data_IF_486189016344
#
_entry.id   IF_486189016344
#
_cell.length_a   1.000
_cell.length_b   1.000
_cell.length_c   1.000
_cell.angle_alpha   90.00
_cell.angle_beta   90.00
_cell.angle_gamma   90.00
#
_symmetry.space_group_name_H-M   'P 1'
#
loop_
_entity.id
_entity.type
_entity.pdbx_description
1 polymer ?
#
# COMPACT_ATOMS: atom_id res chain seq x y z
N UNK A 1 -48.71 -0.77 -3.50
CA UNK A 1 -48.71 -1.38 -2.40
C UNK A 1 -49.03 -0.76 -1.39
N UNK A 2 -50.38 -1.47 -0.40
CA UNK A 2 -51.24 -1.00 0.43
C UNK A 2 -49.98 -0.86 1.47
N UNK A 3 -49.55 0.44 1.90
CA UNK A 3 -48.89 0.36 3.70
C UNK A 3 -50.18 0.05 4.48
N UNK A 4 -50.40 -0.67 4.85
CA UNK A 4 -51.25 -0.86 6.07
C UNK A 4 -50.42 -1.00 7.48
N UNK A 5 -51.17 0.19 7.97
CA UNK A 5 -50.23 1.10 9.28
C UNK A 5 -50.57 -0.20 10.22
N UNK A 6 -49.34 -1.04 10.15
CA UNK A 6 -49.26 -2.20 11.18
C UNK A 6 -48.59 -1.27 12.58
N UNK A 7 -49.96 -1.97 13.49
CA UNK A 7 -49.32 -1.32 15.05
C UNK A 7 -47.86 -1.96 15.61
N UNK A 8 -47.08 -1.40 16.12
CA UNK A 8 -45.70 -1.94 16.18
C UNK A 8 -46.36 -2.16 17.82
N UNK A 9 -45.81 -4.03 18.04
CA UNK A 9 -46.17 -4.43 19.25
C UNK A 9 -44.36 -4.99 19.73
N UNK A 10 -44.40 -4.02 20.90
CA UNK A 10 -42.84 -4.82 21.51
C UNK A 10 -43.52 -6.02 21.83
N UNK A 11 -41.97 -6.44 21.87
CA UNK A 11 -41.72 -8.19 22.37
C UNK A 11 -42.18 -8.66 23.61
N UNK A 12 -41.80 -7.58 24.26
CA UNK A 12 -41.89 -7.93 26.20
C UNK A 12 -43.45 -8.09 25.89
N UNK A 13 -44.62 -7.22 25.34
CA UNK A 13 -45.78 -7.30 25.50
C UNK A 13 -46.64 -8.90 24.94
N UNK A 14 -45.85 -9.19 23.71
CA UNK A 14 -46.28 -10.43 23.38
C UNK A 14 -45.94 -11.80 24.45
N UNK A 15 -44.57 -11.85 25.36
CA UNK A 15 -44.07 -12.33 25.78
C UNK A 15 -44.90 -12.90 27.19
N UNK A 16 -45.50 -11.65 27.82
CA UNK A 16 -46.17 -11.59 28.54
C UNK A 16 -47.63 -11.63 28.57
N UNK A 17 -48.01 -11.86 26.96
CA UNK A 17 -49.21 -12.41 26.80
C UNK A 17 -49.43 -14.16 26.62
N UNK A 18 -48.45 -14.28 26.09
CA UNK A 18 -48.28 -15.76 25.79
C UNK A 18 -47.99 -16.49 27.40
N UNK A 19 -47.47 -16.06 28.54
CA UNK A 19 -47.18 -16.30 29.74
C UNK A 19 -48.52 -16.83 30.41
N UNK A 20 -48.88 -15.60 30.37
CA UNK A 20 -50.85 -15.71 30.85
C UNK A 20 -51.67 -16.60 30.17
N UNK A 21 -51.36 -16.77 28.82
CA UNK A 21 -52.53 -17.57 28.11
C UNK A 21 -51.72 -19.11 28.32
N UNK A 22 -50.86 -19.39 28.66
CA UNK A 22 -50.06 -20.91 29.10
C UNK A 22 -50.44 -21.11 30.89
N UNK A 23 -50.49 -20.20 31.74
CA UNK A 23 -51.13 -20.06 32.97
C UNK A 23 -52.47 -20.33 32.93
N UNK A 24 -53.49 -19.66 31.78
CA UNK A 24 -54.74 -20.32 30.94
C UNK A 24 -55.28 -21.42 30.64
N UNK A 25 -53.97 -22.53 30.64
CA UNK A 25 -54.19 -23.65 29.81
C UNK A 25 -54.52 -24.07 28.56
N UNK A 26 -53.97 -22.79 27.40
CA UNK A 26 -54.32 -22.39 26.31
C UNK A 26 -52.32 -23.20 25.85
N UNK A 27 -52.81 -24.53 24.66
CA UNK A 27 -51.55 -24.80 23.59
C UNK A 27 -50.96 -24.22 22.94
N UNK A 28 -51.70 -22.61 22.88
CA UNK A 28 -50.79 -22.11 21.65
C UNK A 28 -49.20 -21.83 21.86
N UNK A 29 -48.39 -21.65 21.04
CA UNK A 29 -46.76 -21.38 21.00
C UNK A 29 -46.56 -20.22 20.62
N UNK A 30 -45.54 -19.69 21.01
CA UNK A 30 -45.45 -18.65 20.78
C UNK A 30 -45.01 -18.38 19.32
N UNK A 31 -44.60 -18.97 18.55
CA UNK A 31 -44.25 -18.85 17.23
C UNK A 31 -45.58 -19.06 16.15
N UNK A 32 -46.34 -19.84 16.52
CA UNK A 32 -47.79 -19.38 15.96
C UNK A 32 -48.08 -17.81 16.62
N UNK A 33 -48.09 -17.47 17.68
CA UNK A 33 -48.53 -16.09 17.65
C UNK A 33 -47.83 -14.91 17.11
N UNK A 34 -46.60 -14.75 16.42
CA UNK A 34 -45.92 -14.30 15.67
C UNK A 34 -45.77 -15.17 13.87
N UNK A 35 -46.79 -16.05 13.86
CA UNK A 35 -47.21 -15.84 12.36
C UNK A 35 -47.79 -14.88 11.76
N UNK A 36 -47.56 -14.41 10.51
CA UNK A 36 -47.76 -13.11 9.95
C UNK A 36 -47.16 -11.72 10.49
N UNK A 37 -46.89 -11.95 11.75
CA UNK A 37 -45.50 -10.59 12.16
C UNK A 37 -44.23 -10.51 11.46
N UNK A 38 -44.32 -8.94 10.95
CA UNK A 38 -42.62 -8.79 10.15
C UNK A 38 -41.88 -7.64 11.52
N UNK A 39 -40.81 -8.02 11.49
CA UNK A 39 -39.70 -7.31 12.23
C UNK A 39 -39.55 -6.05 11.98
N UNK A 40 -39.74 -5.01 12.32
CA UNK A 40 -39.65 -3.42 12.38
C UNK A 40 -37.69 -3.06 12.91
N UNK A 41 -37.14 -3.67 11.82
CA UNK A 41 -35.50 -3.20 11.99
C UNK A 41 -35.65 -1.53 11.55
N UNK A 42 -35.11 -0.68 13.04
CA UNK A 42 -35.17 0.71 12.25
C UNK A 42 -33.95 1.00 11.75
N UNK A 43 -34.00 1.60 10.74
CA UNK A 43 -32.73 2.03 9.71
C UNK A 43 -31.74 2.97 10.66
N UNK A 44 -30.57 2.51 10.74
CA UNK A 44 -29.68 2.82 11.55
C UNK A 44 -29.21 3.90 10.64
N UNK A 45 -29.12 5.42 10.85
CA UNK A 45 -28.85 6.74 10.28
C UNK A 45 -27.69 6.60 9.86
N UNK A 46 -27.29 7.16 8.40
CA UNK A 46 -25.80 6.80 7.93
C UNK A 46 -25.55 8.27 7.71
N UNK A 47 -24.28 8.36 8.77
CA UNK A 47 -23.64 9.37 9.08
C UNK A 47 -23.38 10.69 7.69
N UNK A 48 -23.60 12.11 7.90
CA UNK A 48 -23.07 12.67 6.82
C UNK A 48 -21.75 12.34 6.41
N UNK A 49 -21.61 12.60 5.09
CA UNK A 49 -20.08 12.07 4.34
C UNK A 49 -19.37 14.14 4.44
N UNK A 50 -18.31 13.77 5.13
CA UNK A 50 -17.19 14.74 5.30
C UNK A 50 -16.77 15.30 3.94
N UNK A 51 -17.28 16.39 3.55
CA UNK A 51 -16.77 17.03 1.80
C UNK A 51 -15.52 16.88 1.53
N UNK A 52 -14.39 17.03 2.56
CA UNK A 52 -12.88 16.69 2.11
C UNK A 52 -12.70 15.33 1.67
N UNK A 53 -13.68 14.17 2.49
CA UNK A 53 -13.07 12.69 2.13
C UNK A 53 -13.98 12.33 0.52
N UNK A 54 -15.15 13.27 0.16
CA UNK A 54 -15.87 13.65 -1.45
C UNK A 54 -14.72 13.56 -1.97
N UNK A 55 -14.33 15.01 -1.89
CA UNK A 55 -13.60 15.72 -2.78
C UNK A 55 -11.87 14.59 -3.23
N UNK A 56 -11.39 14.22 -2.28
CA UNK A 56 -10.58 13.08 -2.54
C UNK A 56 -10.69 11.89 -3.47
N UNK A 57 -11.83 11.30 -2.56
CA UNK A 57 -12.38 10.32 -3.47
C UNK A 57 -12.73 10.52 -5.06
N UNK A 58 -13.36 11.67 -5.24
CA UNK A 58 -13.40 12.27 -6.78
C UNK A 58 -11.97 12.75 -7.42
N UNK A 59 -11.13 13.22 -6.75
CA UNK A 59 -9.50 13.06 -7.31
C UNK A 59 -9.13 11.98 -7.55
N UNK A 60 -9.03 10.43 -6.55
CA UNK A 60 -8.86 9.33 -6.90
C UNK A 60 -9.08 8.77 -8.10
N UNK A 61 -10.58 8.54 -8.26
CA UNK A 61 -11.89 8.13 -9.14
C UNK A 61 -10.93 8.75 -10.76
N UNK A 62 -10.63 10.52 -10.62
CA UNK A 62 -10.43 10.54 -12.05
C UNK A 62 -9.02 9.96 -12.46
N UNK A 63 -8.01 10.28 -11.69
CA UNK A 63 -7.12 9.54 -11.27
C UNK A 63 -7.07 8.16 -11.93
N UNK A 64 -7.89 7.39 -11.30
CA UNK A 64 -7.80 5.91 -11.53
C UNK A 64 -8.38 5.58 -13.33
N UNK A 65 -9.71 6.68 -13.31
CA UNK A 65 -10.28 6.60 -15.12
C UNK A 65 -8.98 7.15 -15.99
N UNK A 66 -8.25 8.16 -15.71
CA UNK A 66 -7.64 8.48 -16.21
C UNK A 66 -5.90 7.75 -16.80
N UNK A 67 -5.99 6.79 -15.77
CA UNK A 67 -5.03 5.93 -16.38
C UNK A 67 -5.34 4.64 -17.17
N UNK A 68 -6.66 4.76 -16.65
CA UNK A 68 -7.50 3.70 -17.40
C UNK A 68 -7.59 4.04 -18.46
N UNK A 69 -8.12 5.15 -19.18
CA UNK A 69 -8.07 5.32 -20.30
C UNK A 69 -6.86 5.21 -20.86
N UNK A 70 -5.68 5.58 -20.42
CA UNK A 70 -3.97 5.90 -21.03
C UNK A 70 -3.50 4.36 -21.44
N UNK A 71 -4.18 3.54 -20.50
CA UNK A 71 -3.72 1.90 -20.71
C UNK A 71 -4.67 1.31 -21.65
N UNK A 72 -5.86 1.66 -22.39
CA UNK A 72 -6.64 1.38 -23.60
C UNK A 72 -6.11 2.15 -24.56
N UNK A 73 -5.77 3.52 -24.48
CA UNK A 73 -5.07 4.14 -25.61
C UNK A 73 -3.68 3.40 -26.34
N UNK A 74 -2.77 3.14 -25.36
CA UNK A 74 -1.66 3.33 -25.47
C UNK A 74 -1.17 2.71 -26.68
N UNK A 75 -1.88 1.49 -27.39
CA UNK A 75 -1.45 0.62 -28.54
C UNK A 75 -2.04 1.64 -29.50
N UNK A 76 -2.69 2.88 -29.69
CA UNK A 76 -3.41 3.81 -30.70
C UNK A 76 -1.98 5.08 -30.67
N UNK A 77 -1.75 5.43 -30.07
CA UNK A 77 -0.84 6.32 -29.95
C UNK A 77 0.48 6.43 -30.36
N UNK A 78 1.11 4.86 -30.35
CA UNK A 78 2.58 4.27 -31.10
C UNK A 78 2.18 4.72 -32.80
N UNK A 79 0.91 4.58 -33.21
CA UNK A 79 0.75 4.77 -34.67
C UNK A 79 0.49 5.81 -35.15
N UNK A 80 0.28 6.96 -34.23
CA UNK A 80 0.15 7.64 -34.79
C UNK A 80 1.13 9.18 -34.63
N UNK A 81 1.93 8.58 -34.05
CA UNK A 81 3.76 10.02 -33.90
C UNK A 81 4.99 8.94 -35.23
N UNK A 82 4.99 9.96 -36.27
CA UNK A 82 5.96 9.62 -37.04
C UNK A 82 7.75 9.99 -36.06
N UNK A 83 8.49 9.82 -37.36
CA UNK A 83 9.66 9.20 -36.95
C UNK A 83 10.67 10.19 -35.98
N UNK A 84 10.13 11.38 -35.52
CA UNK A 84 10.43 12.94 -35.33
C UNK A 84 10.30 13.00 -33.75
N UNK A 85 11.17 12.30 -32.39
CA UNK A 85 11.86 13.50 -31.47
C UNK A 85 10.57 13.01 -30.20
N UNK A 86 10.71 12.21 -29.07
CA UNK A 86 10.87 12.25 -28.07
C UNK A 86 10.55 11.79 -27.17
N UNK A 87 11.37 11.08 -25.83
CA UNK A 87 11.01 10.08 -24.88
C UNK A 87 9.88 10.91 -23.71
N UNK A 88 8.78 10.94 -23.47
CA UNK A 88 8.29 11.78 -22.61
C UNK A 88 8.08 10.73 -21.46
N UNK A 89 8.52 11.79 -20.46
CA UNK A 89 7.89 10.70 -19.35
C UNK A 89 6.80 10.42 -18.58
N UNK A 90 6.73 9.38 -18.56
CA UNK A 90 5.34 9.03 -17.71
C UNK A 90 4.33 7.12 -17.75
N UNK A 91 6.15 6.50 -17.43
CA UNK A 91 5.69 5.40 -16.56
C UNK A 91 6.60 4.66 -15.91
N UNK A 92 5.91 5.39 -14.84
CA UNK A 92 7.00 5.20 -13.60
C UNK A 92 6.40 5.32 -12.30
N UNK A 93 5.49 4.69 -11.70
CA UNK A 93 4.98 4.46 -10.19
C UNK A 93 5.77 2.92 -10.09
N UNK A 94 6.07 2.47 -10.65
CA UNK A 94 6.46 0.86 -10.73
C UNK A 94 7.90 0.84 -10.88
N UNK A 95 8.58 1.31 -11.85
CA UNK A 95 10.00 1.51 -12.01
C UNK A 95 10.32 2.60 -11.01
N UNK A 96 9.97 3.51 -10.35
CA UNK A 96 10.24 4.26 -9.27
C UNK A 96 10.56 3.36 -7.71
N UNK A 97 9.54 2.48 -7.97
CA UNK A 97 10.23 2.02 -6.51
C UNK A 97 11.26 0.87 -6.73
N UNK A 98 11.68 0.14 -8.36
CA UNK A 98 12.89 -0.52 -8.20
C UNK A 98 14.36 0.27 -8.24
N UNK A 99 14.00 2.01 -9.40
CA UNK A 99 15.22 2.71 -9.39
C UNK A 99 15.37 3.49 -7.86
N UNK A 100 14.65 3.36 -7.56
CA UNK A 100 14.84 4.51 -5.54
C UNK A 100 15.69 2.72 -5.08
N UNK A 101 15.12 1.78 -4.90
CA UNK A 101 15.82 1.00 -4.55
C UNK A 101 17.72 0.95 -4.93
N UNK A 102 17.88 0.39 -6.71
CA UNK A 102 18.80 0.48 -6.30
C UNK A 102 20.01 1.80 -6.70
N UNK A 103 19.48 2.96 -6.68
CA UNK A 103 20.15 4.55 -6.38
C UNK A 103 20.48 4.36 -4.63
N UNK A 104 19.49 3.83 -4.28
CA UNK A 104 20.14 4.10 -2.86
C UNK A 104 21.18 3.19 -2.91
N UNK A 105 21.16 1.71 -3.07
CA UNK A 105 22.11 1.13 -3.15
C UNK A 105 23.81 1.43 -3.50
N UNK A 106 23.60 2.12 -4.57
CA UNK A 106 24.53 2.57 -5.45
C UNK A 106 25.14 3.89 -4.52
N UNK A 107 24.51 4.80 -3.74
CA UNK A 107 24.85 5.87 -2.82
C UNK A 107 25.53 5.21 -1.81
N UNK A 108 24.78 4.05 -1.00
CA UNK A 108 25.75 3.64 0.06
C UNK A 108 26.75 2.96 -0.16
N UNK A 109 26.70 2.62 -1.27
CA UNK A 109 28.16 1.43 -2.16
C UNK A 109 29.46 3.23 -2.25
N UNK A 110 28.91 4.19 -3.08
CA UNK A 110 29.96 5.43 -3.00
C UNK A 110 30.39 5.79 -1.54
N UNK A 111 29.72 5.99 -0.59
CA UNK A 111 29.51 6.06 0.69
C UNK A 111 30.56 5.76 1.56
N UNK A 112 30.24 3.64 1.23
CA UNK A 112 31.39 3.27 1.73
C UNK A 112 32.29 3.16 1.69
N UNK A 113 32.87 3.19 0.08
CA UNK A 113 34.44 3.43 -0.20
C UNK A 113 35.04 4.73 -0.27
N UNK A 114 34.57 5.77 -0.31
CA UNK A 114 34.74 6.99 0.03
C UNK A 114 34.92 7.60 2.21
N UNK A 115 34.15 7.13 2.56
CA UNK A 115 34.48 6.60 3.96
C UNK A 115 35.40 5.88 4.25
N UNK A 116 35.92 4.50 3.65
CA UNK A 116 36.95 3.82 3.84
C UNK A 116 38.62 4.76 3.40
N UNK A 117 38.51 4.96 2.02
CA UNK A 117 39.00 6.34 2.00
C UNK A 117 39.77 7.30 2.78
N UNK A 118 38.77 7.83 3.19
CA UNK A 118 39.07 9.37 4.00
C UNK A 118 39.66 8.16 5.40
N UNK A 119 38.75 7.62 5.82
CA UNK A 119 39.56 7.08 7.22
C UNK A 119 40.60 6.48 7.14
N UNK A 120 40.99 5.16 6.22
CA UNK A 120 42.72 5.11 5.71
C UNK A 120 43.28 5.70 5.56
N UNK A 121 43.15 7.56 5.10
CA UNK A 121 44.00 8.81 4.75
C UNK A 121 44.12 8.70 6.09
N UNK A 122 43.31 9.03 7.10
CA UNK A 122 43.44 10.51 7.93
C UNK A 122 44.29 9.41 9.14
N UNK A 123 43.97 7.52 9.15
CA UNK A 123 44.63 6.74 10.15
C UNK A 123 45.54 6.64 9.52
N UNK A 124 46.22 6.65 8.35
CA UNK A 124 47.51 6.71 7.97
C UNK A 124 48.41 7.92 8.53
N UNK A 125 47.50 8.83 8.58
CA UNK A 125 48.94 10.18 9.44
C UNK A 125 49.48 9.46 10.39
N UNK A 126 49.11 8.28 11.17
CA UNK A 126 49.85 8.37 12.75
C UNK A 126 50.41 6.81 12.52
N UNK A 127 50.69 6.49 11.35
CA UNK A 127 51.40 5.43 10.62
C UNK A 127 52.66 5.73 9.74
N UNK A 128 52.48 6.51 8.67
CA UNK A 128 53.37 6.90 7.91
C UNK A 128 53.28 8.38 7.68
N UNK A 129 54.79 9.10 7.60
CA UNK A 129 54.82 9.95 7.68
C UNK A 129 54.86 10.82 6.14
N UNK A 130 55.17 10.11 5.19
CA UNK A 130 55.42 10.31 3.71
C UNK A 130 53.50 10.07 2.97
N UNK A 131 53.07 11.44 2.58
CA UNK A 131 52.18 11.98 1.99
C UNK A 131 51.57 10.60 0.74
N UNK A 132 52.64 10.36 -0.15
CA UNK A 132 52.68 9.19 -1.11
C UNK A 132 52.68 8.10 -0.51
N UNK A 133 52.82 7.08 0.51
CA UNK A 133 52.74 6.08 1.21
C UNK A 133 51.02 6.10 1.89
N UNK A 134 50.59 7.31 2.54
CA UNK A 134 49.22 7.33 2.94
C UNK A 134 48.38 6.91 1.70
N UNK A 135 48.47 7.98 0.39
CA UNK A 135 47.10 7.53 -0.62
C UNK A 135 47.82 6.06 -0.64
N UNK A 136 48.73 5.86 -0.90
CA UNK A 136 48.75 4.16 -1.54
C UNK A 136 47.66 3.77 -0.86
N UNK A 137 48.21 3.62 0.41
CA UNK A 137 48.10 2.68 1.78
C UNK A 137 45.85 2.72 1.41
N UNK A 138 45.78 4.02 1.79
CA UNK A 138 44.20 4.45 1.42
C UNK A 138 43.88 3.81 0.07
N UNK A 139 44.24 4.12 -1.20
CA UNK A 139 43.85 3.00 -2.45
C UNK A 139 43.46 1.98 -2.17
N UNK A 140 44.75 0.87 -1.48
CA UNK A 140 44.60 -0.09 -1.06
C UNK A 140 43.18 -0.87 -0.52
N UNK A 141 43.15 -0.12 0.76
CA UNK A 141 41.70 -0.06 1.61
C UNK A 141 40.70 -0.22 1.00
N UNK A 142 40.62 0.89 0.38
CA UNK A 142 39.14 1.20 -0.31
C UNK A 142 38.93 0.37 -1.87
N UNK A 143 39.77 -0.28 -2.27
CA UNK A 143 39.77 -1.05 -2.85
C UNK A 143 39.55 -2.67 -2.78
N UNK A 144 39.85 -3.14 -1.60
CA UNK A 144 39.07 -4.17 -1.07
C UNK A 144 38.24 -4.07 -0.33
N UNK A 145 37.55 -2.65 0.28
CA UNK A 145 36.49 -2.69 0.61
C UNK A 145 35.13 -2.77 -0.41
N UNK A 146 35.43 -1.96 -1.87
CA UNK A 146 34.88 -1.67 -2.77
C UNK A 146 34.26 -3.28 -3.25
N UNK A 147 35.60 -3.80 -3.29
CA UNK A 147 35.45 -5.63 -3.59
C UNK A 147 34.87 -6.64 -2.88
N UNK A 148 34.47 -6.13 -1.89
CA UNK A 148 33.82 -6.91 -0.67
C UNK A 148 32.21 -5.98 -0.80
N UNK A 149 31.60 -4.81 -0.47
CA UNK A 149 30.50 -4.75 -0.97
C UNK A 149 29.91 -4.52 -2.24
N UNK A 150 31.00 -4.67 -3.44
CA UNK A 150 30.36 -5.32 -4.54
C UNK A 150 29.93 -6.81 -4.47
N UNK A 151 31.07 -7.96 -3.69
CA UNK A 151 30.02 -8.96 -3.90
C UNK A 151 29.00 -9.05 -3.11
N UNK A 152 28.95 -8.53 -1.65
CA UNK A 152 27.84 -8.53 -0.85
C UNK A 152 26.18 -7.92 -2.05
N UNK A 153 26.57 -7.04 -2.48
CA UNK A 153 25.51 -6.76 -3.70
C UNK A 153 25.40 -7.47 -4.77
N UNK A 154 25.97 -8.06 -5.61
CA UNK A 154 25.87 -8.81 -6.20
C UNK A 154 24.86 -10.46 -5.45
N UNK A 155 25.59 -10.64 -4.05
CA UNK A 155 24.94 -11.98 -3.58
C UNK A 155 23.20 -11.45 -2.90
N UNK A 156 23.25 -10.28 -2.72
CA UNK A 156 21.64 -9.86 -2.48
C UNK A 156 21.08 -9.75 -3.54
N UNK A 157 21.00 -9.34 -4.94
CA UNK A 157 20.32 -9.64 -6.26
C UNK A 157 19.78 -10.92 -6.57
N UNK A 158 21.15 -11.87 -6.32
CA UNK A 158 20.90 -13.18 -6.71
C UNK A 158 19.93 -14.02 -5.71
N UNK A 159 20.27 -13.84 -4.59
CA UNK A 159 19.46 -14.06 -3.26
C UNK A 159 17.68 -13.49 -3.54
N UNK A 160 17.93 -12.52 -4.30
CA UNK A 160 15.90 -12.27 -4.39
C UNK A 160 15.49 -12.91 -5.49
N UNK A 161 16.34 -13.38 -6.83
CA UNK A 161 16.09 -13.85 -8.17
C UNK A 161 15.93 -15.57 -7.49
N UNK A 162 16.52 -16.12 -6.44
CA UNK A 162 16.26 -17.40 -6.56
C UNK A 162 14.78 -18.00 -5.36
N UNK A 163 14.36 -16.24 -4.69
CA UNK A 163 13.44 -16.33 -4.10
C UNK A 163 11.41 -16.02 -5.15
N UNK A 164 11.82 -16.08 -6.08
CA UNK A 164 10.62 -15.86 -7.26
C UNK A 164 10.73 -17.55 -7.99
#
# INVERSE_FOLDING_TARGET
ALASEGALVPFGLLRRLHAALREAGSPLYLHELLEGSEIDLPEVPVPPRNPELVARLERIKAKLANEEYRRMTRNITGQVRGPLHCPLPGFVPQKLRSVKAVVVTIFNFIVTVVAAFACTYLGSQYVFAETAARVLSAVIVASVVGLAELYVMVRTLEGDLGKL
#
